data_IF_719032150794
#
_entry.id   IF_719032150794
#
_cell.length_a   1.000
_cell.length_b   1.000
_cell.length_c   1.000
_cell.angle_alpha   90.00
_cell.angle_beta   90.00
_cell.angle_gamma   90.00
#
_symmetry.space_group_name_H-M   'P 1'
#
loop_
_entity.id
_entity.type
_entity.pdbx_description
1 polymer ?
#
# COMPACT_ATOMS: atom_id res chain seq x y z
N UNK A 1 1.27 21.90 41.71
CA UNK A 1 0.59 21.23 40.92
C UNK A 1 1.06 21.11 40.06
N UNK A 2 1.47 19.43 39.53
CA UNK A 2 2.34 18.87 38.30
C UNK A 2 1.16 18.45 37.53
N UNK A 3 1.07 18.71 36.57
CA UNK A 3 -0.14 17.92 35.36
C UNK A 3 0.96 16.77 35.04
N UNK A 4 0.56 15.26 34.95
CA UNK A 4 1.37 14.53 34.40
C UNK A 4 0.27 14.35 32.61
N UNK A 5 0.61 14.89 31.70
CA UNK A 5 0.41 14.44 30.37
C UNK A 5 0.05 13.08 30.15
N UNK A 6 -0.99 12.29 29.80
CA UNK A 6 -1.26 10.50 29.45
C UNK A 6 -1.03 11.26 27.98
N UNK A 7 0.37 10.20 27.32
CA UNK A 7 0.71 10.28 26.26
C UNK A 7 -0.23 8.99 25.33
N UNK A 8 -0.98 9.59 23.92
CA UNK A 8 -1.34 8.61 23.40
C UNK A 8 -1.19 7.06 23.23
N UNK A 9 -2.21 6.34 23.76
CA UNK A 9 -1.87 4.15 23.52
C UNK A 9 -1.88 4.43 22.51
N UNK A 10 -0.85 3.86 21.96
CA UNK A 10 -0.49 2.72 20.77
C UNK A 10 -1.44 1.54 21.04
N UNK A 11 -2.61 1.25 20.05
CA UNK A 11 -3.15 -0.22 20.17
C UNK A 11 -2.18 -1.08 19.48
N UNK A 12 -1.19 -0.60 18.65
CA UNK A 12 -0.55 -1.59 17.27
C UNK A 12 0.22 -2.31 17.84
N UNK A 13 -0.22 -4.11 17.96
CA UNK A 13 0.58 -5.37 18.78
C UNK A 13 1.59 -5.15 17.25
N UNK A 14 2.91 -5.76 18.12
CA UNK A 14 4.44 -5.86 17.84
C UNK A 14 4.17 -7.52 17.16
N UNK A 15 4.29 -7.78 15.39
CA UNK A 15 4.44 -9.63 15.36
C UNK A 15 2.61 -9.38 14.99
N UNK A 16 2.84 -10.90 14.24
CA UNK A 16 1.57 -11.40 13.82
C UNK A 16 1.40 -11.69 12.60
N UNK A 17 0.89 -12.41 11.84
CA UNK A 17 0.37 -12.92 10.38
C UNK A 17 -1.33 -11.83 10.00
N UNK A 18 -0.52 -11.25 9.25
CA UNK A 18 -2.54 -10.46 8.39
C UNK A 18 -2.87 -11.59 7.97
N UNK A 19 -4.14 -12.08 8.04
CA UNK A 19 -4.70 -12.94 7.62
C UNK A 19 -6.21 -11.55 6.86
N UNK A 20 -6.40 -11.81 5.48
CA UNK A 20 -6.91 -11.42 4.80
C UNK A 20 -8.02 -12.35 3.53
N UNK A 21 -9.65 -11.89 4.35
CA UNK A 21 -10.10 -12.73 2.94
C UNK A 21 -10.01 -12.43 1.41
N UNK A 22 -9.44 -13.10 0.47
CA UNK A 22 -9.34 -13.47 -0.93
C UNK A 22 -10.38 -14.01 -1.40
N UNK A 23 -11.15 -13.03 -2.30
CA UNK A 23 -12.71 -13.39 -3.10
C UNK A 23 -11.86 -14.54 -4.42
N UNK A 24 -10.65 -14.26 -4.99
CA UNK A 24 -10.31 -15.20 -5.98
C UNK A 24 -9.13 -16.12 -5.39
N UNK A 25 -8.78 -16.83 -7.09
CA UNK A 25 -7.60 -17.71 -6.23
C UNK A 25 -6.55 -17.47 -8.39
N UNK A 26 -5.75 -16.80 -8.06
CA UNK A 26 -5.25 -16.39 -9.39
C UNK A 26 -4.57 -17.31 -10.06
N UNK A 27 -4.25 -17.47 -11.36
CA UNK A 27 -4.29 -18.95 -12.06
C UNK A 27 -2.44 -18.77 -11.99
N UNK A 28 -1.64 -17.08 -11.92
CA UNK A 28 -0.99 -17.30 -11.39
C UNK A 28 -0.48 -16.03 -11.09
N UNK A 29 0.50 -15.59 -10.42
CA UNK A 29 1.69 -14.48 -9.68
C UNK A 29 2.14 -13.67 -10.45
N UNK A 30 2.38 -13.53 -11.41
CA UNK A 30 2.80 -12.57 -12.88
C UNK A 30 2.22 -11.51 -13.23
N UNK A 31 2.51 -10.05 -12.21
CA UNK A 31 1.65 -8.78 -12.98
C UNK A 31 1.84 -8.70 -14.46
N UNK A 32 2.54 -9.37 -15.44
CA UNK A 32 2.91 -9.27 -17.00
C UNK A 32 1.50 -9.90 -17.40
N UNK A 33 1.21 -11.03 -16.68
CA UNK A 33 -0.40 -11.78 -17.29
C UNK A 33 -1.61 -11.60 -16.97
N UNK A 34 -1.53 -10.69 -15.37
CA UNK A 34 -2.97 -10.66 -14.86
C UNK A 34 -3.02 -9.20 -14.44
N UNK A 35 -4.55 -8.49 -15.01
CA UNK A 35 -3.77 -7.04 -14.37
C UNK A 35 -5.51 -6.63 -13.47
N UNK A 36 -5.84 -7.90 -12.97
CA UNK A 36 -7.13 -8.06 -12.02
C UNK A 36 -6.64 -7.60 -10.42
N UNK A 37 -7.59 -6.78 -9.92
CA UNK A 37 -7.40 -6.92 -7.93
C UNK A 37 -6.90 -8.15 -7.72
N UNK A 38 -6.91 -9.45 -8.21
CA UNK A 38 -7.25 -10.72 -7.45
C UNK A 38 -5.86 -10.77 -7.61
N UNK A 39 -4.82 -10.45 -8.30
CA UNK A 39 -3.65 -10.64 -8.48
C UNK A 39 -2.82 -9.57 -7.95
N UNK A 40 -3.14 -8.22 -8.48
CA UNK A 40 -2.56 -6.85 -7.85
C UNK A 40 -2.22 -6.78 -6.30
N UNK A 41 -3.14 -7.06 -5.37
CA UNK A 41 -3.53 -7.46 -3.79
C UNK A 41 -2.57 -7.63 -3.25
N UNK A 42 -2.62 -8.74 -3.80
CA UNK A 42 -1.28 -9.93 -2.74
C UNK A 42 -0.01 -9.63 -3.45
N UNK A 43 0.11 -9.09 -4.71
CA UNK A 43 1.39 -9.29 -4.91
C UNK A 43 2.27 -7.74 -4.65
N UNK A 44 1.61 -6.62 -4.18
CA UNK A 44 1.86 -5.43 -3.77
C UNK A 44 2.70 -5.45 -2.44
N UNK A 45 2.65 -6.82 -1.49
CA UNK A 45 3.75 -7.03 -0.81
C UNK A 45 4.93 -7.79 -1.69
N UNK A 46 5.59 -8.37 -2.52
CA UNK A 46 6.04 -8.45 -3.00
C UNK A 46 6.66 -7.82 -4.08
N UNK A 47 6.63 -7.09 -5.15
CA UNK A 47 6.78 -6.22 -5.87
C UNK A 47 6.59 -4.58 -5.52
N UNK A 48 7.51 -3.99 -5.88
CA UNK A 48 7.88 -2.38 -5.75
C UNK A 48 7.22 -1.85 -6.99
N UNK A 49 7.03 -0.68 -6.60
CA UNK A 49 6.72 0.40 -8.05
C UNK A 49 7.97 1.27 -7.97
N UNK A 50 7.81 2.51 -9.31
CA UNK A 50 8.69 3.80 -9.23
C UNK A 50 7.44 4.57 -8.17
N UNK A 51 6.72 4.59 -8.23
CA UNK A 51 5.28 5.42 -7.93
C UNK A 51 4.05 4.61 -7.76
N UNK A 52 3.41 5.37 -6.78
CA UNK A 52 2.33 4.50 -6.03
C UNK A 52 1.19 5.45 -5.77
N UNK A 53 -0.48 5.19 -6.12
CA UNK A 53 -0.97 5.72 -5.40
C UNK A 53 -1.50 5.71 -4.41
N UNK A 54 -1.49 6.80 -3.14
CA UNK A 54 -1.77 7.39 -1.91
C UNK A 54 -3.18 6.08 -1.46
N UNK A 55 -2.29 5.24 -0.66
CA UNK A 55 -3.19 3.93 -0.46
C UNK A 55 -3.82 4.52 1.21
N UNK A 56 -3.95 5.59 1.51
CA UNK A 56 -4.63 6.17 2.82
C UNK A 56 -5.75 6.83 2.25
N UNK A 57 -5.73 7.00 0.87
CA UNK A 57 -7.04 7.81 -0.30
C UNK A 57 -8.03 6.66 -0.74
N UNK A 58 -9.24 6.64 -0.83
CA UNK A 58 -10.22 5.66 -1.46
C UNK A 58 -9.94 5.69 -2.95
N UNK A 59 -9.73 6.77 -3.84
CA UNK A 59 -9.56 7.13 -5.12
C UNK A 59 -8.96 7.37 -5.91
N UNK A 60 -8.24 6.51 -6.38
CA UNK A 60 -7.21 7.06 -7.51
C UNK A 60 -7.07 7.98 -8.32
N UNK A 61 -6.42 9.27 -7.87
CA UNK A 61 -6.30 9.97 -9.25
C UNK A 61 -4.69 10.71 -9.50
N UNK A 62 -4.42 11.65 -10.73
CA UNK A 62 -3.38 11.76 -10.93
C UNK A 62 -2.23 12.55 -9.70
N UNK A 63 -3.21 13.40 -8.84
CA UNK A 63 -2.95 14.11 -7.80
C UNK A 63 -2.87 13.15 -6.97
N UNK A 64 -2.39 12.33 -6.59
CA UNK A 64 -2.39 11.10 -5.84
C UNK A 64 -1.09 10.23 -5.54
N UNK A 65 -0.31 10.40 -6.94
CA UNK A 65 0.93 9.98 -7.24
C UNK A 65 1.67 10.21 -6.49
N UNK A 66 2.63 9.58 -5.31
CA UNK A 66 3.56 9.39 -4.70
C UNK A 66 4.73 8.85 -4.79
N UNK A 67 5.93 8.99 -4.08
CA UNK A 67 7.21 7.90 -4.46
C UNK A 67 7.24 6.60 -3.67
N UNK A 68 7.41 5.91 -4.36
CA UNK A 68 8.01 4.44 -3.77
C UNK A 68 9.25 4.12 -4.27
N UNK A 69 9.98 3.85 -5.11
CA UNK A 69 10.96 3.63 -4.78
C UNK A 69 11.66 5.09 -6.04
N UNK A 70 11.37 5.90 -6.74
CA UNK A 70 11.55 6.62 -7.30
C UNK A 70 11.71 7.61 -6.44
N UNK A 71 13.28 8.56 -6.63
CA UNK A 71 13.23 9.33 -5.94
C UNK A 71 13.25 11.02 -6.47
N UNK A 72 12.89 10.81 -7.24
CA UNK A 72 12.08 12.13 -8.33
C UNK A 72 11.91 11.57 -9.57
N UNK A 73 10.79 12.47 -10.24
CA UNK A 73 10.29 12.09 -11.86
C UNK A 73 9.76 13.82 -12.18
N UNK A 74 9.76 14.02 -13.54
CA UNK A 74 9.32 14.96 -13.91
C UNK A 74 8.89 14.61 -15.33
N UNK A 75 7.49 15.28 -16.14
CA UNK A 75 6.63 15.36 -16.88
C UNK A 75 7.48 16.96 -18.02
N UNK A 76 7.35 15.75 -19.49
CA UNK A 76 7.28 17.17 -20.03
C UNK A 76 6.00 16.92 -21.31
N UNK A 77 5.60 18.40 -21.53
CA UNK A 77 4.52 18.38 -22.94
C UNK A 77 5.52 18.14 -24.12
#
# INVERSE_FOLDING_TARGET
MAVLAAGPAMAQKQGGTLRVYHRDSPASMSIHEEGTVGVIMPMMGVFNNLVIFDQHVPQNSLQLIVPELATSWAWNE
#
